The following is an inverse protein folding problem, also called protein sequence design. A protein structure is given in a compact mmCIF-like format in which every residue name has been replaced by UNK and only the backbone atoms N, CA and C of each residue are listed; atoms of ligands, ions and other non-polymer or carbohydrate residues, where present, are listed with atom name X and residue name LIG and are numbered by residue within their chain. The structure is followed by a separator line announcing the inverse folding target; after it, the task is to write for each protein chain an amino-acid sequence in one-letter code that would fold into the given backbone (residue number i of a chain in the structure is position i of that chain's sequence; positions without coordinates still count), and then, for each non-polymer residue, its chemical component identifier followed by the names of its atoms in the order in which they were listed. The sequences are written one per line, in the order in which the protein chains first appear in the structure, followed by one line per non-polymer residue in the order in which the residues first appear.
data_IF_607997529828
#
_entry.id   IF_607997529828
#
_cell.length_a   1.000
_cell.length_b   1.000
_cell.length_c   1.000
_cell.angle_alpha   90.00
_cell.angle_beta   90.00
_cell.angle_gamma   90.00
#
_symmetry.space_group_name_H-M   'P 1'
#
loop_
_entity.id
_entity.type
_entity.pdbx_description
1 polymer ?
#
# COMPACT_ATOMS: atom_id res chain seq x y z
N UNK A 1 -10.92 -6.84 44.57
CA UNK A 1 -9.67 -5.71 44.06
C UNK A 1 -10.45 -5.94 42.47
N UNK A 2 -10.98 -5.04 42.41
CA UNK A 2 -10.83 -4.40 40.91
C UNK A 2 -9.51 -3.78 40.38
N UNK A 3 -8.95 -4.49 39.87
CA UNK A 3 -7.35 -3.92 39.34
C UNK A 3 -7.79 -3.05 38.07
N UNK A 4 -7.70 -1.66 38.79
CA UNK A 4 -7.57 -0.23 38.22
C UNK A 4 -7.60 -0.90 37.04
N UNK A 5 -8.31 -0.41 35.63
CA UNK A 5 -7.93 -0.32 34.46
C UNK A 5 -7.12 0.71 33.86
N UNK A 6 -5.75 0.09 34.08
CA UNK A 6 -4.91 1.08 33.87
C UNK A 6 -5.25 2.05 32.22
N UNK A 7 -5.24 3.30 32.81
CA UNK A 7 -5.89 4.19 31.49
C UNK A 7 -5.69 3.52 30.13
N UNK A 8 -7.30 3.21 29.57
CA UNK A 8 -6.71 2.60 28.45
C UNK A 8 -5.47 2.67 27.80
N UNK A 9 -5.45 1.68 27.90
CA UNK A 9 -3.89 1.23 27.18
C UNK A 9 -4.00 1.16 25.45
N UNK A 10 -5.11 0.82 25.14
CA UNK A 10 -5.43 0.66 23.27
C UNK A 10 -5.02 2.05 22.72
N UNK A 11 -5.39 3.20 23.72
CA UNK A 11 -5.10 4.96 23.42
C UNK A 11 -3.88 5.53 23.32
N UNK A 12 -2.85 4.45 23.72
CA UNK A 12 -1.38 4.90 24.70
C UNK A 12 -0.48 3.90 24.16
N UNK A 13 -0.85 2.80 22.94
CA UNK A 13 0.60 2.13 22.87
C UNK A 13 0.47 2.36 21.55
N UNK A 14 1.75 2.63 20.67
CA UNK A 14 1.75 2.99 19.53
C UNK A 14 1.86 1.29 18.76
N UNK A 15 1.51 1.35 17.38
CA UNK A 15 1.29 0.73 16.67
C UNK A 15 2.04 -0.43 16.49
N UNK A 16 3.15 -0.40 16.17
CA UNK A 16 4.07 -1.03 16.44
C UNK A 16 4.24 -1.95 18.20
N UNK A 17 3.87 -1.44 19.17
CA UNK A 17 3.91 -1.97 20.53
C UNK A 17 2.50 -3.00 20.28
N UNK A 18 1.62 -2.55 19.67
CA UNK A 18 0.32 -3.40 19.24
C UNK A 18 0.30 -4.48 18.53
N UNK A 19 1.01 -4.21 17.34
CA UNK A 19 1.44 -5.44 16.72
C UNK A 19 2.50 -6.46 17.31
N UNK A 20 3.42 -6.43 18.23
CA UNK A 20 4.16 -7.00 18.88
C UNK A 20 3.15 -7.83 19.99
N UNK A 21 2.61 -7.40 20.68
CA UNK A 21 1.55 -7.58 21.59
C UNK A 21 0.55 -8.74 21.09
N UNK A 22 0.28 -8.27 19.85
CA UNK A 22 -1.01 -9.43 19.06
C UNK A 22 -0.01 -10.51 18.33
N UNK A 23 0.77 -10.34 17.94
CA UNK A 23 2.32 -11.58 17.51
C UNK A 23 2.33 -12.81 19.01
N UNK A 24 2.51 -11.95 20.18
CA UNK A 24 2.61 -12.79 21.30
C UNK A 24 1.35 -13.72 21.42
N UNK A 25 0.10 -13.02 21.46
CA UNK A 25 -1.16 -13.86 22.28
C UNK A 25 -1.22 -14.98 21.07
N UNK A 26 -1.28 -14.64 19.71
CA UNK A 26 -0.93 -15.78 18.49
C UNK A 26 -0.66 -17.03 18.98
N UNK A 27 0.83 -16.44 19.71
CA UNK A 27 1.62 -18.03 19.58
C UNK A 27 0.92 -18.43 20.10
N UNK A 28 0.03 -18.82 21.26
CA UNK A 28 -0.69 -19.38 21.83
C UNK A 28 -2.41 -19.92 22.03
N UNK A 29 -2.68 -18.44 21.46
CA UNK A 29 -4.05 -19.14 21.36
C UNK A 29 -4.22 -18.57 19.56
N UNK A 30 -4.60 -20.01 18.98
CA UNK A 30 -5.14 -20.39 17.55
C UNK A 30 -6.67 -19.52 17.24
N UNK A 31 -7.36 -19.56 18.51
CA UNK A 31 -8.65 -19.29 18.08
C UNK A 31 -9.00 -17.92 17.61
N UNK A 32 -7.87 -16.81 18.57
CA UNK A 32 -7.55 -15.79 18.74
C UNK A 32 -7.03 -15.65 17.13
N UNK A 33 -6.09 -15.88 16.78
CA UNK A 33 -5.11 -16.25 15.66
C UNK A 33 -6.05 -15.83 14.26
N UNK A 34 -6.95 -17.03 14.16
CA UNK A 34 -8.03 -17.25 12.88
C UNK A 34 -8.92 -15.88 13.36
N UNK A 35 -9.23 -15.32 14.40
CA UNK A 35 -10.00 -14.33 14.14
C UNK A 35 -9.38 -13.09 13.36
N UNK A 36 -8.37 -13.14 13.80
CA UNK A 36 -7.56 -11.55 13.53
C UNK A 36 -7.51 -12.01 12.06
N UNK A 37 -7.20 -13.03 11.32
CA UNK A 37 -7.00 -13.65 9.80
C UNK A 37 -8.41 -13.21 9.43
N UNK A 38 -9.44 -13.27 9.65
CA UNK A 38 -10.89 -12.64 9.44
C UNK A 38 -11.16 -11.60 9.17
N UNK A 39 -10.61 -11.26 10.17
CA UNK A 39 -11.07 -9.32 10.13
C UNK A 39 -10.04 -8.48 9.63
N UNK A 40 -9.09 -9.01 8.99
CA UNK A 40 -7.64 -8.31 8.26
C UNK A 40 -8.29 -9.01 6.65
N UNK A 41 -8.96 -10.04 6.45
CA UNK A 41 -9.45 -10.47 5.19
C UNK A 41 -11.03 -9.26 4.90
N UNK A 42 -11.39 -9.15 5.75
CA UNK A 42 -12.66 -8.16 5.81
C UNK A 42 -12.17 -6.91 5.66
N UNK A 43 -11.19 -6.08 6.08
CA UNK A 43 -10.71 -5.19 5.82
C UNK A 43 -10.33 -5.24 4.79
N UNK A 44 -9.86 -6.09 4.47
CA UNK A 44 -8.91 -6.11 2.89
C UNK A 44 -9.92 -5.99 1.38
N UNK A 45 -10.88 -6.54 1.71
CA UNK A 45 -11.63 -6.98 0.75
C UNK A 45 -12.62 -5.83 0.05
N UNK A 46 -12.75 -4.78 0.27
CA UNK A 46 -13.31 -3.58 -0.50
C UNK A 46 -12.54 -3.01 -1.40
N UNK A 47 -11.55 -3.95 -2.58
CA UNK A 47 -11.20 -3.07 -3.32
C UNK A 47 -12.34 -3.16 -4.62
N UNK A 48 -11.96 -0.99 -5.12
CA UNK A 48 -13.13 -0.96 -6.16
C UNK A 48 -12.09 -0.76 -7.10
N UNK A 49 -12.26 -1.13 -8.66
CA UNK A 49 -11.71 -1.19 -9.77
C UNK A 49 -11.85 0.71 -10.24
N UNK A 50 -13.39 1.03 -10.20
CA UNK A 50 -13.45 2.44 -10.57
C UNK A 50 -12.72 3.31 -9.95
N UNK A 51 -12.34 3.35 -8.51
CA UNK A 51 -11.24 4.12 -7.55
C UNK A 51 -10.31 3.85 -7.86
N UNK A 52 -9.74 2.48 -8.02
CA UNK A 52 -8.37 2.52 -8.72
C UNK A 52 -7.72 2.99 -9.60
N UNK A 53 -8.78 3.68 -10.59
CA UNK A 53 -8.82 3.99 -11.39
C UNK A 53 -8.52 5.39 -11.79
N UNK A 54 -9.12 5.94 -10.93
CA UNK A 54 -9.64 7.50 -10.52
C UNK A 54 -7.95 7.69 -10.03
N UNK A 55 -8.01 6.93 -8.59
CA UNK A 55 -6.63 7.34 -8.11
C UNK A 55 -5.10 7.17 -9.33
N UNK A 56 -5.38 6.82 -9.94
CA UNK A 56 -4.18 6.31 -11.09
C UNK A 56 -4.08 7.48 -12.19
N UNK A 57 -5.46 8.01 -12.59
CA UNK A 57 -5.70 9.07 -13.15
C UNK A 57 -5.03 10.06 -12.78
N UNK A 58 -5.29 10.73 -11.19
CA UNK A 58 -4.75 11.38 -10.45
C UNK A 58 -3.31 11.06 -10.30
N UNK A 59 -2.57 10.52 -10.13
CA UNK A 59 -1.40 10.06 -10.13
C UNK A 59 -0.84 10.41 -11.58
N UNK A 60 -1.10 10.23 -12.45
CA UNK A 60 -0.64 10.61 -14.05
C UNK A 60 -0.87 11.76 -14.69
N UNK A 61 -2.02 12.72 -14.35
CA UNK A 61 -2.48 13.87 -14.56
C UNK A 61 -1.47 14.74 -13.69
N UNK A 62 -1.23 14.16 -12.27
CA UNK A 62 -0.63 14.92 -11.23
C UNK A 62 1.14 15.08 -11.99
N UNK A 63 1.96 14.71 -12.82
CA UNK A 63 2.87 14.53 -13.63
C UNK A 63 3.10 16.09 -14.46
N UNK A 64 4.53 16.81 -13.72
CA UNK A 64 4.56 17.84 -13.83
C UNK A 64 5.79 18.06 -15.00
N UNK A 65 5.15 18.27 -16.30
CA UNK A 65 5.88 18.17 -17.34
C UNK A 65 7.11 19.22 -17.37
N UNK A 66 7.08 20.55 -16.23
CA UNK A 66 8.49 21.13 -15.70
C UNK A 66 9.49 20.20 -14.93
N UNK A 67 8.85 19.15 -14.11
CA UNK A 67 9.72 18.44 -13.16
C UNK A 67 10.49 17.77 -14.39
N UNK A 68 9.68 17.03 -15.68
CA UNK A 68 10.23 16.30 -16.48
C UNK A 68 11.21 16.73 -17.12
N UNK A 69 11.27 18.21 -17.64
CA UNK A 69 12.18 18.65 -18.59
C UNK A 69 13.30 18.90 -17.57
N UNK A 70 13.23 19.29 -16.39
CA UNK A 70 14.34 19.43 -15.21
C UNK A 70 15.08 18.60 -14.91
N UNK A 71 14.69 17.14 -14.98
CA UNK A 71 14.96 15.59 -15.03
C UNK A 71 15.56 15.66 -16.22
N UNK A 72 15.20 15.82 -17.42
CA UNK A 72 15.64 15.51 -18.56
C UNK A 72 17.30 16.24 -19.00
N UNK A 73 17.94 15.90 -20.07
CA UNK A 73 19.02 15.53 -20.66
C UNK A 73 20.30 15.65 -19.84
N UNK A 74 21.37 16.00 -20.08
CA UNK A 74 22.48 16.24 -19.37
C UNK A 74 22.65 16.07 -17.78
N UNK A 75 23.21 14.84 -17.38
CA UNK A 75 23.67 14.60 -16.14
C UNK A 75 24.95 13.86 -15.98
N UNK A 76 25.53 14.05 -14.66
CA UNK A 76 27.04 13.11 -14.52
C UNK A 76 27.07 11.79 -15.01
N UNK A 77 25.69 11.37 -15.35
CA UNK A 77 25.54 9.87 -15.67
C UNK A 77 25.12 9.90 -16.94
N UNK A 78 25.19 10.96 -17.95
CA UNK A 78 25.03 10.82 -18.94
C UNK A 78 23.83 11.03 -19.38
N UNK A 79 23.16 11.20 -20.85
CA UNK A 79 21.78 12.68 -21.10
C UNK A 79 20.58 11.14 -21.13
N UNK A 80 19.76 12.01 -20.84
CA UNK A 80 18.72 10.94 -20.78
C UNK A 80 17.61 11.98 -21.38
N UNK A 81 16.80 11.29 -22.58
CA UNK A 81 16.00 11.85 -23.42
C UNK A 81 14.87 12.54 -23.09
N UNK A 82 13.90 13.68 -22.67
CA UNK A 82 12.72 13.62 -22.16
C UNK A 82 11.60 12.56 -22.36
N UNK A 83 11.84 11.49 -23.53
CA UNK A 83 11.14 10.62 -23.87
C UNK A 83 11.38 8.94 -22.69
N UNK A 84 12.52 8.94 -22.26
CA UNK A 84 13.20 8.42 -21.51
C UNK A 84 12.56 8.46 -19.80
N UNK A 85 12.78 9.84 -19.45
CA UNK A 85 12.43 10.61 -18.40
C UNK A 85 10.61 10.53 -18.12
N UNK A 86 9.57 10.37 -19.53
CA UNK A 86 8.75 10.50 -19.24
C UNK A 86 8.26 8.88 -19.10
N UNK A 87 8.89 8.30 -19.70
CA UNK A 87 8.51 6.69 -18.87
C UNK A 87 8.92 6.30 -17.41
N UNK A 88 9.88 7.13 -17.22
CA UNK A 88 10.88 6.81 -15.70
C UNK A 88 9.63 7.93 -14.58
N UNK A 89 9.13 8.32 -14.94
CA UNK A 89 7.99 9.19 -14.02
C UNK A 89 6.70 8.31 -14.34
N UNK A 90 6.28 7.92 -15.72
CA UNK A 90 5.28 7.18 -15.67
C UNK A 90 5.35 5.83 -14.62
N UNK A 91 6.34 5.19 -15.03
CA UNK A 91 6.13 4.07 -13.93
C UNK A 91 6.49 4.43 -12.70
N UNK A 92 7.76 5.23 -11.99
CA UNK A 92 7.42 5.98 -11.06
C UNK A 92 5.86 6.06 -10.21
N UNK A 93 5.21 6.85 -11.01
CA UNK A 93 3.35 7.32 -10.64
C UNK A 93 3.11 5.90 -10.38
N UNK A 94 3.12 5.16 -11.26
CA UNK A 94 2.49 3.91 -10.97
C UNK A 94 2.91 2.89 -9.77
N UNK A 95 4.31 3.24 -9.40
CA UNK A 95 5.16 1.99 -8.74
C UNK A 95 4.33 2.28 -7.38
N UNK A 96 3.50 2.88 -6.23
CA UNK A 96 2.66 2.74 -5.44
C UNK A 96 1.71 1.59 -5.59
N UNK A 97 0.75 1.82 -6.44
CA UNK A 97 0.22 1.08 -7.00
C UNK A 97 0.25 -0.49 -7.43
N UNK A 98 1.55 -0.82 -8.05
CA UNK A 98 2.34 -2.12 -8.14
C UNK A 98 2.62 -2.46 -7.05
N UNK A 99 2.99 -1.98 -6.09
CA UNK A 99 3.56 -1.89 -4.67
C UNK A 99 2.38 -2.68 -3.90
N UNK A 100 0.94 -2.11 -3.79
CA UNK A 100 -0.62 -2.13 -2.66
C UNK A 100 -0.94 -3.67 -3.53
N UNK A 101 -0.55 -3.93 -5.28
CA UNK A 101 -0.74 -4.96 -5.25
C UNK A 101 -0.13 -6.45 -5.17
N UNK A 102 1.37 -5.96 -5.32
CA UNK A 102 2.03 -6.98 -4.38
C UNK A 102 1.56 -7.51 -3.37
N UNK A 103 1.46 -6.41 -2.11
CA UNK A 103 1.44 -6.60 -0.55
C UNK A 103 -0.27 -7.48 -0.61
N UNK A 104 -1.42 -7.25 -1.49
CA UNK A 104 -2.41 -7.94 -1.83
C UNK A 104 -1.78 -9.40 -2.37
N UNK A 105 -1.18 -9.63 -2.75
CA UNK A 105 -0.80 -10.87 -3.29
C UNK A 105 0.30 -11.93 -1.85
N UNK A 106 0.87 -11.43 -1.33
CA UNK A 106 1.37 -11.84 -0.18
C UNK A 106 0.79 -12.23 0.85
N UNK A 107 -0.61 -11.04 0.87
CA UNK A 107 -1.54 -11.96 1.96
C UNK A 107 -2.27 -12.62 1.45
N UNK A 108 -2.25 -13.62 0.45
CA UNK A 108 -2.89 -14.37 -1.04
C UNK A 108 -4.15 -13.77 -1.20
N UNK A 109 -4.62 -12.93 -1.04
CA UNK A 109 -5.68 -11.87 -1.63
C UNK A 109 -5.46 -11.67 -3.43
N UNK A 110 -5.61 -12.76 -3.92
CA UNK A 110 -5.73 -13.04 -5.01
C UNK A 110 -6.72 -12.55 -6.23
N UNK A 111 -7.79 -12.21 -5.38
CA UNK A 111 -9.42 -11.46 -5.75
C UNK A 111 -8.92 -10.29 -6.62
N UNK A 112 -8.28 -9.79 -4.70
CA UNK A 112 -8.37 -8.41 -4.79
C UNK A 112 -7.43 -7.62 -5.48
N UNK A 113 -5.81 -8.24 -5.79
CA UNK A 113 -4.79 -8.12 -6.47
C UNK A 113 -5.30 -7.86 -7.74
N UNK A 114 -6.34 -8.78 -8.25
CA UNK A 114 -6.78 -8.96 -9.51
C UNK A 114 -7.51 -7.77 -9.57
N UNK A 115 -8.36 -7.31 -8.87
CA UNK A 115 -9.04 -5.90 -8.87
C UNK A 115 -8.24 -4.76 -8.73
N UNK A 116 -7.61 -4.58 -8.12
CA UNK A 116 -6.19 -3.82 -8.49
C UNK A 116 -5.56 -3.46 -9.97
N UNK A 117 -4.99 -5.08 -10.09
CA UNK A 117 -4.15 -4.93 -11.72
C UNK A 117 -5.19 -4.59 -12.36
N UNK A 118 -6.43 -4.65 -12.11
CA UNK A 118 -7.50 -4.38 -12.99
C UNK A 118 -7.52 -2.69 -13.32
N UNK A 119 -7.69 -2.35 -12.11
CA UNK A 119 -7.49 -0.50 -11.90
C UNK A 119 -6.38 0.12 -12.82
N UNK A 120 -5.87 -0.80 -12.42
CA UNK A 120 -3.62 0.13 -13.23
C UNK A 120 -3.56 0.04 -14.78
N UNK A 121 -4.38 -1.10 -14.98
CA UNK A 121 -4.08 -1.31 -16.67
C UNK A 121 -5.17 -0.75 -17.30
N UNK A 122 -6.07 -0.03 -17.24
CA UNK A 122 -7.69 0.22 -17.54
C UNK A 122 -7.16 1.77 -18.13
#
# INVERSE_FOLDING_TARGET
MERIIKNDIFDKISPYEALEILRQITKTDKKLKKKIVELAEDLFRDVNVDTVCEEVFFALDGIDVHELWDRAGSSTNGYTSPEDMAVEMFEEALEPFLQEMYRLLDLEMHREAKLYCMGTAR
#
